data_IF_635445081985
#
_entry.id   IF_635445081985
#
_cell.length_a   1.000
_cell.length_b   1.000
_cell.length_c   1.000
_cell.angle_alpha   90.00
_cell.angle_beta   90.00
_cell.angle_gamma   90.00
#
_symmetry.space_group_name_H-M   'P 1'
#
loop_
_entity.id
_entity.type
_entity.pdbx_description
1 polymer ?
#
# COMPACT_ATOMS: atom_id res chain seq x y z
N UNK A 1 0.55 5.04 -0.75
CA UNK A 1 1.20 3.58 -0.30
C UNK A 1 2.21 2.84 -1.53
N UNK A 2 3.59 2.86 -1.07
CA UNK A 2 4.74 2.46 -1.94
C UNK A 2 5.12 1.18 -1.86
N UNK A 3 4.75 0.33 -3.02
CA UNK A 3 4.96 -1.10 -2.90
C UNK A 3 6.59 -1.77 -3.34
N UNK A 4 6.59 -2.87 -3.41
CA UNK A 4 8.11 -2.85 -3.85
C UNK A 4 7.91 -4.98 -3.75
N UNK A 5 8.52 -5.21 -5.16
CA UNK A 5 8.53 -6.23 -4.96
C UNK A 5 10.09 -7.58 -4.56
N UNK A 6 10.30 -5.96 -3.50
CA UNK A 6 11.91 -6.54 -3.18
C UNK A 6 13.03 -7.16 -3.90
N UNK A 7 12.85 -6.90 -5.52
CA UNK A 7 14.06 -7.09 -6.18
C UNK A 7 14.08 -7.98 -7.05
N UNK A 8 13.03 -8.96 -6.40
CA UNK A 8 12.59 -10.11 -7.44
C UNK A 8 12.68 -10.39 -8.92
N UNK A 9 12.72 -11.21 -9.98
CA UNK A 9 12.53 -11.42 -10.90
C UNK A 9 11.10 -11.71 -11.56
N UNK A 10 9.75 -12.03 -10.59
CA UNK A 10 8.90 -12.06 -10.67
C UNK A 10 7.83 -10.51 -10.41
N UNK A 11 6.82 -10.14 -11.60
CA UNK A 11 6.02 -9.25 -11.43
C UNK A 11 5.30 -9.27 -11.15
N UNK A 12 4.14 -8.57 -10.75
CA UNK A 12 2.66 -8.42 -10.75
C UNK A 12 1.92 -7.47 -11.52
N UNK A 13 0.95 -8.15 -11.99
CA UNK A 13 0.09 -7.20 -12.67
C UNK A 13 -0.75 -6.23 -12.18
N UNK A 14 -1.38 -5.40 -12.47
CA UNK A 14 -2.57 -4.36 -11.78
C UNK A 14 -3.28 -5.00 -10.24
N UNK A 15 -2.83 -4.12 -9.78
CA UNK A 15 -3.73 -4.91 -8.23
C UNK A 15 -4.54 -4.41 -7.53
N UNK A 16 -5.84 -4.93 -7.33
CA UNK A 16 -6.81 -4.18 -6.33
C UNK A 16 -6.90 -4.58 -5.02
N UNK A 17 -6.32 -3.56 -4.16
CA UNK A 17 -6.22 -3.91 -2.43
C UNK A 17 -7.19 -3.50 -2.11
N UNK A 18 -8.14 -3.87 -1.04
CA UNK A 18 -9.20 -4.00 0.06
C UNK A 18 -8.83 -3.81 1.23
N UNK A 19 -8.40 -1.98 2.11
CA UNK A 19 -8.34 -1.90 2.93
C UNK A 19 -9.47 -1.43 3.75
N UNK A 20 -9.58 -1.42 5.40
CA UNK A 20 -9.92 -0.95 6.47
C UNK A 20 -9.21 -0.18 7.17
N UNK A 21 -9.61 1.17 7.17
CA UNK A 21 -9.20 2.18 7.99
C UNK A 21 -9.85 2.27 9.32
N UNK A 22 -8.40 2.29 10.21
CA UNK A 22 -8.95 2.33 11.87
C UNK A 22 -8.81 2.77 12.58
N UNK A 23 -9.40 3.22 13.77
CA UNK A 23 -8.81 4.06 14.77
C UNK A 23 -7.77 3.83 15.20
N UNK A 24 -7.47 4.92 16.47
CA UNK A 24 -6.29 4.01 17.25
C UNK A 24 -6.48 2.87 18.53
N UNK A 25 -8.05 2.79 18.06
CA UNK A 25 -8.59 2.02 19.57
C UNK A 25 -8.41 0.46 18.29
N UNK A 26 -7.78 0.57 17.16
CA UNK A 26 -9.09 -0.58 16.17
C UNK A 26 -10.19 -0.65 15.73
N UNK A 27 -10.98 0.20 15.74
CA UNK A 27 -11.95 0.53 15.04
C UNK A 27 -12.20 0.54 13.52
N UNK A 28 -12.52 -0.31 12.90
CA UNK A 28 -13.23 0.12 11.40
C UNK A 28 -13.69 1.44 11.16
N UNK A 29 -13.23 2.48 11.02
CA UNK A 29 -13.95 3.86 10.24
C UNK A 29 -14.40 3.33 9.01
N UNK A 30 -13.50 3.05 8.14
CA UNK A 30 -14.41 3.14 6.26
C UNK A 30 -13.51 1.52 5.94
N UNK A 31 -14.03 1.15 4.86
CA UNK A 31 -13.61 0.26 3.93
C UNK A 31 -13.44 1.07 3.00
N UNK A 32 -12.34 1.08 1.88
CA UNK A 32 -11.70 1.27 0.82
C UNK A 32 -11.20 0.30 -0.76
N UNK A 33 -10.90 0.80 -1.85
CA UNK A 33 -9.94 0.06 -2.48
C UNK A 33 -9.00 0.76 -3.05
N UNK A 34 -7.70 0.51 -3.10
CA UNK A 34 -6.69 1.10 -3.50
C UNK A 34 -5.89 0.43 -4.79
N UNK A 35 -6.23 0.69 -6.11
CA UNK A 35 -5.71 0.33 -7.27
C UNK A 35 -4.08 0.78 -7.64
N UNK A 36 -3.51 -0.64 -7.75
CA UNK A 36 -1.93 0.13 -8.60
C UNK A 36 -2.08 -0.49 -9.86
N UNK A 37 -1.07 0.31 -10.70
CA UNK A 37 -0.12 0.15 -11.73
C UNK A 37 0.46 -1.23 -11.65
N UNK A 38 0.68 -2.11 -12.52
CA UNK A 38 1.46 -3.14 -12.92
C UNK A 38 2.66 -2.93 -12.86
N UNK A 39 3.62 -3.94 -11.72
CA UNK A 39 5.16 -3.58 -11.53
C UNK A 39 5.63 -4.54 -11.28
N UNK A 40 7.66 -4.45 -10.87
CA UNK A 40 8.47 -4.97 -10.62
C UNK A 40 8.47 -6.74 -11.61
N UNK A 41 8.37 -6.06 -12.67
CA UNK A 41 8.84 -6.99 -14.28
C UNK A 41 10.21 -6.32 -14.60
N UNK A 42 10.91 -5.75 -14.21
CA UNK A 42 11.67 -4.94 -14.63
C UNK A 42 12.28 -4.70 -13.42
N UNK A 43 13.83 -4.26 -13.21
CA UNK A 43 14.53 -3.49 -12.38
C UNK A 43 14.29 -2.10 -11.97
N UNK A 44 13.55 -1.48 -13.29
CA UNK A 44 13.19 0.27 -13.06
C UNK A 44 12.24 0.08 -12.68
N UNK A 45 10.75 -0.74 -12.85
CA UNK A 45 9.49 -0.96 -12.53
C UNK A 45 9.53 -1.70 -10.73
N UNK A 46 10.84 -2.52 -10.04
CA UNK A 46 10.94 -2.34 -8.60
C UNK A 46 9.83 -2.06 -7.47
N UNK A 47 9.25 -1.06 -7.69
CA UNK A 47 8.20 -0.11 -7.04
C UNK A 47 7.17 0.32 -7.62
N UNK A 48 6.10 0.48 -7.18
CA UNK A 48 5.57 1.50 -7.64
C UNK A 48 4.74 2.03 -6.54
N UNK A 49 4.16 3.51 -6.91
CA UNK A 49 3.28 4.29 -6.01
C UNK A 49 1.22 4.09 -5.88
N UNK A 50 0.83 3.97 -5.01
CA UNK A 50 -0.82 3.83 -5.19
C UNK A 50 -1.31 4.94 -4.20
N UNK A 51 -2.40 5.53 -4.80
CA UNK A 51 -3.02 6.34 -3.97
C UNK A 51 -4.99 5.92 -3.57
N UNK A 52 -4.88 6.03 -2.40
CA UNK A 52 -6.24 5.57 -1.30
C UNK A 52 -7.21 6.79 -1.16
N UNK A 53 -8.02 7.08 -2.06
CA UNK A 53 -9.37 8.21 -2.30
C UNK A 53 -9.81 7.63 -1.33
N UNK A 54 -10.30 8.74 -0.27
CA UNK A 54 -11.10 8.76 0.78
C UNK A 54 -11.59 10.54 0.83
N UNK A 55 -12.84 10.41 1.44
CA UNK A 55 -13.17 11.67 2.32
C UNK A 55 -12.31 11.54 3.50
N UNK A 56 -11.66 13.00 3.66
CA UNK A 56 -10.63 13.31 4.80
C UNK A 56 -11.29 12.83 6.24
N UNK A 57 -11.36 11.38 6.41
CA UNK A 57 -11.98 10.95 7.57
C UNK A 57 -11.02 11.31 8.61
N UNK A 58 -10.92 11.70 9.92
CA UNK A 58 -10.64 11.68 10.66
C UNK A 58 -10.25 10.91 11.92
N UNK A 59 -9.42 10.80 12.53
CA UNK A 59 -8.71 10.00 13.41
C UNK A 59 -8.28 8.57 13.00
N UNK A 60 -8.24 8.33 11.51
CA UNK A 60 -7.50 7.49 11.02
C UNK A 60 -6.06 7.47 11.43
N UNK A 61 -5.84 5.70 12.47
CA UNK A 61 -4.15 5.79 12.97
C UNK A 61 -3.73 4.95 12.10
N UNK A 62 -4.33 3.31 11.90
CA UNK A 62 -3.99 2.31 11.32
C UNK A 62 -4.89 2.15 9.87
N UNK A 63 -3.96 1.44 8.79
CA UNK A 63 -4.89 0.89 7.84
C UNK A 63 -4.86 -1.36 7.70
N UNK A 64 -5.49 -1.65 7.28
CA UNK A 64 -5.59 -3.22 7.77
C UNK A 64 -5.73 -3.84 6.07
N UNK A 65 -4.97 -4.29 5.65
CA UNK A 65 -4.91 -5.09 3.97
C UNK A 65 -6.64 -6.62 4.49
N UNK A 66 -7.68 -6.06 4.19
CA UNK A 66 -8.39 -7.84 4.04
C UNK A 66 -8.29 -8.04 2.79
N UNK A 67 -7.99 -7.71 1.88
CA UNK A 67 -8.35 -8.81 0.67
C UNK A 67 -7.26 -8.08 -0.60
N UNK A 68 -6.75 -8.85 -1.42
CA UNK A 68 -6.16 -9.00 -2.74
C UNK A 68 -6.42 -9.42 -3.93
N UNK A 69 -6.38 -8.90 -4.66
CA UNK A 69 -6.48 -9.40 -6.47
C UNK A 69 -5.63 -8.59 -7.25
N UNK A 70 -5.27 -9.50 -8.52
CA UNK A 70 -4.62 -9.43 -8.96
C UNK A 70 -5.25 -9.50 -10.51
N UNK A 71 -5.14 -8.29 -11.22
CA UNK A 71 -4.96 -8.63 -12.75
C UNK A 71 -4.28 -9.32 -13.59
N UNK A 72 -4.53 -10.78 -13.84
CA UNK A 72 -2.85 -11.66 -14.70
C UNK A 72 -4.08 -12.22 -15.79
N UNK A 73 -3.33 -11.67 -17.12
CA UNK A 73 -3.74 -12.22 -18.25
C UNK A 73 -5.05 -11.99 -18.63
N UNK A 74 -5.80 -11.03 -18.17
CA UNK A 74 -6.97 -10.34 -18.02
C UNK A 74 -8.05 -10.99 -16.84
N UNK A 75 -7.75 -11.99 -16.28
CA UNK A 75 -8.45 -12.05 -15.20
C UNK A 75 -8.21 -11.69 -13.81
N UNK A 76 -9.19 -11.83 -12.85
CA UNK A 76 -8.99 -11.18 -11.98
C UNK A 76 -8.56 -12.92 -10.67
N UNK A 77 -7.35 -13.12 -10.28
CA UNK A 77 -7.30 -13.81 -9.09
C UNK A 77 -6.75 -13.22 -7.75
N UNK A 78 -7.49 -14.02 -7.09
CA UNK A 78 -6.90 -13.67 -5.62
C UNK A 78 -5.66 -13.79 -5.06
N UNK A 79 -5.25 -13.02 -4.31
CA UNK A 79 -3.63 -12.87 -3.99
C UNK A 79 -3.54 -12.89 -2.73
N UNK A 80 -2.77 -13.88 -2.37
CA UNK A 80 -2.69 -14.36 -0.72
C UNK A 80 -2.22 -13.34 -0.07
N UNK A 81 -2.84 -12.87 1.18
CA UNK A 81 -2.78 -12.17 2.10
C UNK A 81 -0.94 -11.70 2.50
N UNK A 82 -0.47 -13.39 2.53
CA UNK A 82 1.05 -13.77 3.21
C UNK A 82 2.05 -13.10 2.23
N UNK A 83 2.13 -12.55 1.15
CA UNK A 83 2.92 -11.89 0.02
C UNK A 83 2.91 -10.61 0.67
N UNK A 84 2.62 -9.97 1.43
CA UNK A 84 2.80 -8.75 1.80
C UNK A 84 3.31 -8.60 3.14
N UNK A 85 4.53 -7.96 3.09
CA UNK A 85 5.06 -7.65 4.08
C UNK A 85 5.30 -6.30 4.60
N UNK A 86 3.91 -5.38 5.24
CA UNK A 86 3.33 -4.61 6.20
C UNK A 86 4.75 -3.84 6.67
N UNK A 87 4.45 -2.36 7.34
CA UNK A 87 5.45 -1.53 7.46
C UNK A 87 4.10 -1.75 9.11
N UNK A 88 4.16 -2.71 9.92
CA UNK A 88 3.61 -2.57 10.63
C UNK A 88 3.98 -2.20 12.32
N UNK A 89 4.86 -1.38 11.85
CA UNK A 89 5.63 -0.47 13.26
C UNK A 89 5.29 1.14 13.18
N UNK A 90 5.36 1.97 13.94
CA UNK A 90 5.19 3.01 14.54
C UNK A 90 6.68 3.95 14.32
N UNK A 91 7.28 4.32 13.10
CA UNK A 91 8.59 5.06 12.91
C UNK A 91 8.77 6.18 13.56
N UNK A 92 9.87 6.17 14.27
CA UNK A 92 10.54 7.77 14.59
C UNK A 92 10.18 8.64 13.42
N UNK A 93 9.74 10.13 13.41
CA UNK A 93 9.69 10.84 12.63
C UNK A 93 11.36 11.62 13.10
N UNK A 94 11.60 11.95 11.88
CA UNK A 94 13.22 12.24 11.46
C UNK A 94 13.25 13.81 11.05
N UNK A 95 14.01 14.44 11.81
CA UNK A 95 13.72 16.22 11.41
C UNK A 95 14.79 16.75 11.63
N UNK A 96 15.50 17.21 10.50
CA UNK A 96 16.92 18.11 10.61
C UNK A 96 16.43 19.80 10.59
N UNK A 97 17.68 20.00 11.60
CA UNK A 97 17.85 21.18 12.15
C UNK A 97 18.59 22.01 11.60
N UNK A 98 18.19 23.57 11.28
CA UNK A 98 19.03 24.60 10.40
C UNK A 98 19.17 24.83 8.74
N UNK A 99 18.27 24.41 8.16
CA UNK A 99 17.60 24.63 6.71
C UNK A 99 16.95 25.73 6.95
N UNK A 100 18.10 27.01 6.77
CA UNK A 100 17.53 28.78 6.80
C UNK A 100 17.15 28.46 5.27
N UNK A 101 16.49 28.40 4.77
CA UNK A 101 16.02 28.70 3.26
C UNK A 101 16.32 30.58 3.37
N UNK A 102 17.55 30.54 2.19
CA UNK A 102 17.42 32.34 2.13
C UNK A 102 16.65 32.27 0.80
#
# INVERSE_FOLDING_TARGET
MTTTNGGNDEGFGPLTITLQLKDKYGQTLVTRKMETEAFGDSNATRTTDAFLETECVENVATTEIIKATEESNGHRVSLPLSVFNPQDYHPLLITVSGKNVN
#
